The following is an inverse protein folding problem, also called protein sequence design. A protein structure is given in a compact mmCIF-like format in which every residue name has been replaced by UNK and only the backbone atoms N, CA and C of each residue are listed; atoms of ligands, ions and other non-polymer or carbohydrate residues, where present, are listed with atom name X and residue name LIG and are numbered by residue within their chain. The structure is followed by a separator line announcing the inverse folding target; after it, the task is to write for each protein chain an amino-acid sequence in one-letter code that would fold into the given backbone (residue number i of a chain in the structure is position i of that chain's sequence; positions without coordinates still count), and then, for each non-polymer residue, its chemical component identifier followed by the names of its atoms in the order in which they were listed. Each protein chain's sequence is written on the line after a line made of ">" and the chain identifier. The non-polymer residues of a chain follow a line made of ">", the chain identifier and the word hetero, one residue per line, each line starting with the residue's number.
data_IF_132494062677
#
_entry.id   IF_132494062677
#
_cell.length_a   1.000
_cell.length_b   1.000
_cell.length_c   1.000
_cell.angle_alpha   90.00
_cell.angle_beta   90.00
_cell.angle_gamma   90.00
#
_symmetry.space_group_name_H-M   'P 1'
#
loop_
_entity.id
_entity.type
_entity.pdbx_description
1 polymer ?
#
# COMPACT_ATOMS: atom_id res chain seq x y z
N UNK A 1 -11.44 2.05 -2.04
CA UNK A 1 -11.57 3.18 -3.32
C UNK A 1 -10.94 2.27 -4.58
N UNK A 2 -10.20 1.69 -4.43
CA UNK A 2 -9.57 0.35 -5.71
C UNK A 2 -10.85 -0.09 -6.41
N UNK A 3 -11.61 -1.13 -5.39
CA UNK A 3 -12.55 -1.97 -5.99
C UNK A 3 -14.04 -1.30 -6.42
N UNK A 4 -14.18 -0.27 -5.87
CA UNK A 4 -15.14 0.51 -6.42
C UNK A 4 -14.74 1.54 -8.33
N UNK A 5 -13.37 1.29 -8.29
CA UNK A 5 -12.81 1.78 -9.73
C UNK A 5 -12.87 0.65 -10.68
N UNK A 6 -12.20 -0.72 -9.88
CA UNK A 6 -12.52 -1.55 -10.54
C UNK A 6 -14.01 -2.05 -11.20
N UNK A 7 -14.76 -1.93 -10.62
CA UNK A 7 -16.21 -2.42 -10.62
C UNK A 7 -16.83 -1.14 -11.79
N UNK A 8 -16.21 -0.01 -11.89
CA UNK A 8 -16.47 0.98 -12.66
C UNK A 8 -15.80 0.84 -13.92
N UNK A 9 -14.90 0.18 -14.61
CA UNK A 9 -14.29 -0.10 -15.69
C UNK A 9 -15.28 -1.01 -16.81
N UNK A 10 -15.22 -0.56 -17.63
CA UNK A 10 -15.78 -1.00 -19.02
C UNK A 10 -15.21 -1.22 -20.30
N UNK A 11 -14.99 -2.78 -20.86
CA UNK A 11 -15.59 -3.76 -20.20
C UNK A 11 -15.39 -4.09 -18.42
N UNK A 12 -16.50 -4.78 -17.86
CA UNK A 12 -15.81 -5.28 -16.49
C UNK A 12 -14.72 -6.51 -16.60
N UNK A 13 -13.80 -6.21 -15.91
CA UNK A 13 -12.79 -7.53 -15.85
C UNK A 13 -13.27 -9.14 -16.13
N UNK A 14 -14.00 -9.83 -16.81
CA UNK A 14 -14.27 -10.86 -16.82
C UNK A 14 -13.51 -12.17 -16.42
N UNK A 15 -12.49 -12.01 -16.72
CA UNK A 15 -11.63 -13.15 -17.00
C UNK A 15 -10.44 -12.79 -15.51
N UNK A 16 -9.69 -13.37 -14.89
CA UNK A 16 -8.74 -13.21 -14.13
C UNK A 16 -7.91 -12.61 -14.48
N UNK A 17 -7.27 -12.76 -15.55
CA UNK A 17 -5.92 -12.05 -16.11
C UNK A 17 -6.63 -10.47 -16.07
N UNK A 18 -7.57 -10.14 -16.64
CA UNK A 18 -7.99 -8.72 -17.14
C UNK A 18 -8.08 -8.06 -15.48
N UNK A 19 -8.52 -8.83 -14.56
CA UNK A 19 -8.69 -8.36 -13.21
C UNK A 19 -7.03 -7.70 -12.74
N UNK A 20 -6.29 -8.62 -13.06
CA UNK A 20 -4.66 -8.87 -12.36
C UNK A 20 -4.38 -7.01 -13.08
N UNK A 21 -4.84 -7.16 -14.28
CA UNK A 21 -4.38 -6.32 -15.23
C UNK A 21 -4.96 -4.87 -14.42
N UNK A 22 -6.29 -4.83 -14.30
CA UNK A 22 -7.07 -3.33 -13.55
C UNK A 22 -6.62 -3.37 -12.60
N UNK A 23 -6.37 -4.14 -11.59
CA UNK A 23 -5.72 -3.89 -10.32
C UNK A 23 -4.60 -3.34 -10.32
N UNK A 24 -3.81 -3.93 -11.21
CA UNK A 24 -2.20 -3.35 -11.38
C UNK A 24 -2.28 -2.14 -12.15
N UNK A 25 -3.09 -1.93 -12.83
CA UNK A 25 -2.98 -0.19 -13.34
C UNK A 25 -4.07 0.65 -12.40
N UNK A 26 -4.97 0.21 -11.87
CA UNK A 26 -5.62 1.73 -10.66
C UNK A 26 -4.51 1.31 -9.39
N UNK A 27 -3.97 0.49 -9.40
CA UNK A 27 -2.85 1.07 -8.01
C UNK A 27 -1.81 1.76 -8.52
N UNK A 28 -1.28 1.84 -9.67
CA UNK A 28 -0.31 2.91 -10.53
C UNK A 28 -0.74 4.29 -10.08
N UNK A 29 -2.26 4.10 -10.40
CA UNK A 29 -2.61 5.27 -10.61
C UNK A 29 -3.79 6.51 -9.09
N UNK A 30 -3.04 5.22 -7.98
CA UNK A 30 -3.31 6.02 -6.67
C UNK A 30 -1.91 7.63 -6.31
N UNK A 31 -2.45 8.22 -6.44
CA UNK A 31 -1.40 9.37 -5.89
C UNK A 31 -0.61 9.25 -4.62
N UNK A 32 0.21 9.44 -4.16
CA UNK A 32 1.25 9.43 -3.10
C UNK A 32 0.27 10.18 -1.52
N UNK A 33 -0.07 11.26 -2.22
CA UNK A 33 -0.89 11.76 -0.85
C UNK A 33 -1.92 11.39 -0.20
N UNK A 34 -2.43 10.11 -1.07
CA UNK A 34 -3.56 9.56 -1.00
C UNK A 34 -2.85 8.32 0.00
N UNK A 35 -1.77 7.97 0.35
CA UNK A 35 -1.27 7.12 0.60
C UNK A 35 -0.39 7.37 1.86
N UNK A 36 -0.19 8.94 1.86
CA UNK A 36 0.48 9.10 3.03
C UNK A 36 -0.66 10.03 3.78
N UNK A 37 -1.22 10.24 3.45
CA UNK A 37 -2.94 11.03 4.43
C UNK A 37 -3.80 9.52 4.66
N UNK A 38 -3.44 8.30 4.30
CA UNK A 38 -3.73 7.39 5.21
C UNK A 38 -2.98 6.71 6.00
N UNK A 39 -1.31 6.81 5.68
CA UNK A 39 -0.61 6.45 6.68
C UNK A 39 -0.87 7.42 8.05
N UNK A 40 -0.78 8.66 7.95
CA UNK A 40 -1.27 9.81 8.40
C UNK A 40 -2.03 9.69 9.84
N UNK A 41 -3.33 8.87 9.41
CA UNK A 41 -4.66 8.87 9.83
C UNK A 41 -4.13 7.43 10.52
N UNK A 42 -3.90 6.27 9.89
CA UNK A 42 -3.20 5.20 10.91
C UNK A 42 -2.52 5.50 12.08
N UNK A 43 -1.47 6.06 11.64
CA UNK A 43 -0.74 6.56 13.01
C UNK A 43 -1.39 6.98 14.17
N UNK A 44 -2.10 8.06 13.73
CA UNK A 44 -2.94 9.19 14.42
C UNK A 44 -3.68 7.61 15.59
N UNK A 45 -3.85 6.70 14.92
CA UNK A 45 -5.16 5.67 15.44
C UNK A 45 -4.42 4.67 16.29
N UNK A 46 -3.08 5.03 15.84
CA UNK A 46 -2.31 3.55 16.29
C UNK A 46 -1.61 4.42 17.92
N UNK A 47 -2.04 3.77 19.03
CA UNK A 47 -1.40 4.45 20.50
C UNK A 47 0.02 4.09 20.36
N UNK A 48 0.74 5.37 20.54
CA UNK A 48 2.33 6.14 20.48
C UNK A 48 3.10 4.71 20.76
N UNK A 49 3.90 3.95 20.06
CA UNK A 49 4.81 3.30 20.53
C UNK A 49 5.56 3.87 21.78
N UNK A 50 5.38 3.91 22.67
CA UNK A 50 6.82 4.53 23.92
C UNK A 50 6.62 3.78 24.80
N UNK A 51 7.86 3.29 25.68
CA UNK A 51 8.44 2.96 26.38
C UNK A 51 7.70 1.42 26.53
N UNK A 52 8.20 0.38 26.31
CA UNK A 52 8.55 -0.75 27.07
C UNK A 52 8.37 -2.58 26.27
N UNK A 53 8.57 -2.30 25.14
CA UNK A 53 9.45 -3.33 24.73
C UNK A 53 10.34 -3.56 23.26
N UNK A 54 11.12 -3.24 23.75
CA UNK A 54 12.92 -3.72 22.60
C UNK A 54 12.88 -5.10 22.83
N UNK A 55 12.18 -5.72 22.85
CA UNK A 55 12.03 -7.06 22.34
C UNK A 55 11.58 -7.72 21.42
N UNK A 56 10.46 -6.98 20.50
CA UNK A 56 9.69 -6.53 19.55
C UNK A 56 10.41 -6.34 17.88
N UNK A 57 11.88 -6.36 17.88
CA UNK A 57 12.40 -6.87 16.54
C UNK A 57 11.89 -7.82 15.72
N UNK A 58 10.79 -7.90 15.62
CA UNK A 58 10.35 -9.48 14.61
C UNK A 58 9.17 -8.23 14.25
N UNK A 59 8.57 -7.44 14.40
CA UNK A 59 7.47 -6.43 14.05
C UNK A 59 8.06 -5.78 13.61
N UNK A 60 9.14 -5.03 12.76
CA UNK A 60 9.21 -4.30 11.71
C UNK A 60 8.64 -5.00 10.64
N UNK A 61 7.17 -4.54 10.50
CA UNK A 61 6.30 -4.47 9.42
C UNK A 61 6.59 -4.42 8.14
N UNK A 62 7.06 -5.57 7.06
CA UNK A 62 7.28 -5.09 6.03
C UNK A 62 7.17 -3.96 5.32
N UNK A 63 5.71 -3.23 5.86
CA UNK A 63 5.08 -2.00 5.77
C UNK A 63 6.07 -0.99 6.02
N UNK A 64 6.69 -0.99 7.18
CA UNK A 64 7.68 -0.02 7.56
C UNK A 64 8.97 0.27 7.15
N UNK A 65 9.46 -1.23 6.62
CA UNK A 65 10.88 -1.36 5.91
C UNK A 65 10.47 -0.77 4.27
N UNK A 66 9.33 -0.54 4.17
CA UNK A 66 9.18 -0.11 2.47
C UNK A 66 9.09 1.30 2.42
N UNK A 67 8.71 1.70 4.04
CA UNK A 67 8.36 3.71 3.97
C UNK A 67 9.51 4.40 4.24
N UNK A 68 10.78 3.68 5.00
CA UNK A 68 11.83 4.21 5.47
C UNK A 68 12.78 3.81 4.35
N UNK A 69 12.81 3.35 3.61
CA UNK A 69 13.30 3.86 1.70
C UNK A 69 14.65 2.84 1.95
N UNK A 70 14.90 1.53 2.47
CA UNK A 70 15.48 0.50 2.25
C UNK A 70 15.39 -0.21 1.10
N UNK A 71 14.56 0.22 -0.31
CA UNK A 71 14.69 -0.82 -1.36
C UNK A 71 15.79 -0.62 -2.36
N UNK A 72 17.46 -0.75 -1.93
CA UNK A 72 18.00 -1.46 -3.17
C UNK A 72 17.44 -2.44 -4.16
N UNK A 73 17.61 -1.95 -5.23
CA UNK A 73 17.43 -2.43 -6.70
C UNK A 73 16.27 -1.92 -7.21
N UNK A 74 16.96 -1.21 -8.55
CA UNK A 74 16.34 -0.51 -9.57
C UNK A 74 15.82 -1.08 -10.24
N UNK A 75 14.29 -1.01 -10.79
CA UNK A 75 13.80 -1.07 -11.53
C UNK A 75 13.14 -0.83 -12.81
N UNK A 76 14.32 -0.60 -13.60
CA UNK A 76 14.24 0.15 -14.61
C UNK A 76 14.85 -0.19 -16.15
N UNK A 77 15.05 -0.03 -17.50
CA UNK A 77 13.88 -0.93 -18.17
C UNK A 77 14.49 -2.08 -18.86
#
# INVERSE_FOLDING_TARGET
>A
MLGRRIAARQPPPTYLPELRRALLDEWCNIPEDQIDNLILRMRRRLPSPHEGTLNSRRIASPFVRLVEGEVAGPCHP
#
